data_IF_033384728282
#
_entry.id   IF_033384728282
#
_cell.length_a   1.000
_cell.length_b   1.000
_cell.length_c   1.000
_cell.angle_alpha   90.00
_cell.angle_beta   90.00
_cell.angle_gamma   90.00
#
_symmetry.space_group_name_H-M   'P 1'
#
loop_
_entity.id
_entity.type
_entity.pdbx_description
1 polymer ?
#
# COMPACT_ATOMS: atom_id res chain seq x y z
N UNK A 1 15.21 25.68 -4.49
CA UNK A 1 13.94 24.18 -3.68
C UNK A 1 14.04 23.41 -3.80
N UNK A 2 14.73 23.11 -2.12
CA UNK A 2 15.03 22.01 -1.85
C UNK A 2 13.54 20.97 -1.93
N UNK A 3 13.26 20.17 -2.24
CA UNK A 3 11.86 19.27 -2.61
C UNK A 3 12.37 18.10 -1.26
N UNK A 4 11.72 18.26 -0.21
CA UNK A 4 11.49 17.71 0.69
C UNK A 4 11.10 16.24 0.86
N UNK A 5 11.12 15.23 -0.59
CA UNK A 5 10.63 13.89 -0.15
C UNK A 5 11.70 12.88 0.29
N UNK A 6 12.73 13.24 1.16
CA UNK A 6 13.82 11.55 1.51
C UNK A 6 12.88 10.67 2.34
N UNK A 7 12.56 9.75 1.42
CA UNK A 7 11.96 8.21 2.34
C UNK A 7 13.43 8.08 2.82
N UNK A 8 13.72 7.72 3.61
CA UNK A 8 15.26 6.96 4.00
C UNK A 8 15.59 5.89 3.79
N UNK A 9 14.91 5.02 2.88
CA UNK A 9 15.31 4.28 2.30
C UNK A 9 15.12 2.60 3.23
N UNK A 10 14.10 3.24 4.30
CA UNK A 10 13.61 2.42 5.17
C UNK A 10 12.43 1.41 4.86
N UNK A 11 12.57 0.17 5.10
CA UNK A 11 11.56 -0.82 5.08
C UNK A 11 10.50 -0.94 6.29
N UNK A 12 8.86 -0.62 5.70
CA UNK A 12 8.19 -0.58 6.78
C UNK A 12 7.18 -1.24 6.32
N UNK A 13 6.74 -2.33 7.78
CA UNK A 13 5.72 -3.09 8.44
C UNK A 13 4.64 -2.53 9.22
N UNK A 14 3.98 -2.94 8.60
CA UNK A 14 2.25 -2.36 8.87
C UNK A 14 1.25 -3.60 9.14
N UNK A 15 1.24 -3.28 10.43
CA UNK A 15 0.13 -4.44 11.50
C UNK A 15 -1.17 -3.67 11.39
N UNK A 16 -1.97 -3.72 10.77
CA UNK A 16 -3.60 -3.18 11.23
C UNK A 16 -5.04 -3.84 10.62
N UNK A 17 -5.98 -3.49 11.36
CA UNK A 17 -7.28 -3.90 10.60
C UNK A 17 -7.79 -4.05 9.29
N UNK A 18 -8.75 -4.65 8.92
CA UNK A 18 -8.99 -4.92 7.39
C UNK A 18 -9.34 -3.87 6.89
N UNK A 19 -10.22 -3.17 7.66
CA UNK A 19 -10.82 -1.94 7.04
C UNK A 19 -9.61 -0.99 6.57
N UNK A 20 -8.19 -0.33 7.66
CA UNK A 20 -7.48 0.48 7.66
C UNK A 20 -6.33 -0.26 6.53
N UNK A 21 -6.18 -1.54 6.38
CA UNK A 21 -5.59 -1.81 5.37
C UNK A 21 -6.12 -1.73 3.88
N UNK A 22 -7.47 -2.01 4.03
CA UNK A 22 -8.04 -1.64 2.63
C UNK A 22 -7.97 -0.55 2.34
N UNK A 23 -8.20 0.88 3.07
CA UNK A 23 -7.83 2.20 2.56
C UNK A 23 -6.67 2.19 1.79
N UNK A 24 -6.02 1.85 3.13
CA UNK A 24 -4.24 2.19 2.55
C UNK A 24 -4.02 1.31 0.96
N UNK A 25 -4.81 0.16 0.99
CA UNK A 25 -4.51 -1.04 -0.19
C UNK A 25 -5.23 0.37 -1.62
N UNK A 26 -6.59 0.76 -1.15
CA UNK A 26 -7.10 1.56 -2.43
C UNK A 26 -6.30 2.81 -2.56
N UNK A 27 -5.79 3.61 -1.46
CA UNK A 27 -4.55 4.94 -2.14
C UNK A 27 -3.35 4.35 -2.59
N UNK A 28 -2.74 3.25 -2.63
CA UNK A 28 -1.43 2.71 -2.89
C UNK A 28 -2.00 2.22 -4.49
N UNK A 29 -3.06 1.50 -4.49
CA UNK A 29 -3.55 1.02 -6.18
C UNK A 29 -4.15 1.89 -7.04
N UNK A 30 -4.83 3.32 -6.17
CA UNK A 30 -5.53 4.12 -6.96
C UNK A 30 -6.82 3.45 -7.20
N UNK A 31 -7.33 2.49 -6.05
CA UNK A 31 -8.64 2.09 -6.46
C UNK A 31 -9.86 3.01 -6.22
N UNK A 32 -11.15 2.80 -7.07
CA UNK A 32 -11.71 3.77 -7.09
C UNK A 32 -13.09 3.26 -6.02
N UNK A 33 -13.53 4.36 -5.46
CA UNK A 33 -14.62 3.80 -4.69
C UNK A 33 -15.92 3.00 -5.00
N UNK A 34 -16.36 2.52 -5.63
CA UNK A 34 -16.96 2.04 -6.40
C UNK A 34 -16.48 0.17 -6.28
N UNK A 35 -15.20 0.00 -6.96
CA UNK A 35 -14.35 -1.02 -6.84
C UNK A 35 -13.50 -1.46 -5.23
N UNK A 36 -13.70 -0.30 -4.57
CA UNK A 36 -12.70 -0.80 -3.00
C UNK A 36 -13.83 -1.84 -2.72
N UNK A 37 -14.74 -2.32 -2.71
CA UNK A 37 -15.76 -3.32 -2.29
C UNK A 37 -15.48 -4.21 -2.48
N UNK A 38 -14.37 -4.82 -3.83
CA UNK A 38 -14.49 -6.12 -4.24
C UNK A 38 -13.03 -6.28 -3.79
N UNK A 39 -12.38 -5.57 -3.06
CA UNK A 39 -11.43 -5.91 -2.14
C UNK A 39 -11.10 -6.54 -1.46
N UNK A 40 -10.69 -7.89 -1.53
CA UNK A 40 -10.93 -8.70 -0.36
C UNK A 40 -9.07 -8.90 0.37
N UNK A 41 -9.43 -8.61 1.81
CA UNK A 41 -8.16 -8.63 2.65
C UNK A 41 -8.49 -9.95 3.72
N UNK A 42 -7.75 -10.85 3.19
CA UNK A 42 -7.54 -12.26 3.77
C UNK A 42 -6.74 -11.89 5.04
N UNK A 43 -7.40 -13.00 6.12
CA UNK A 43 -6.65 -12.49 7.20
C UNK A 43 -5.20 -13.37 7.35
N UNK A 44 -4.40 -12.41 7.96
CA UNK A 44 -3.22 -12.98 8.38
C UNK A 44 -2.15 -13.63 6.90
N UNK A 45 -2.97 -13.09 5.47
CA UNK A 45 -2.13 -12.68 4.46
C UNK A 45 -1.44 -11.30 4.38
N UNK A 46 0.14 -11.85 4.56
CA UNK A 46 1.28 -10.98 3.33
C UNK A 46 1.19 -10.20 2.76
N UNK A 47 1.60 -9.04 2.48
CA UNK A 47 1.17 -8.14 1.20
C UNK A 47 2.56 -7.41 1.12
N UNK A 48 3.36 -7.45 0.09
CA UNK A 48 4.32 -6.92 0.02
C UNK A 48 4.26 -6.16 -1.08
N UNK A 49 4.55 -4.70 -1.27
CA UNK A 49 4.99 -3.64 -1.91
C UNK A 49 6.33 -2.97 -2.26
N UNK A 50 6.80 -3.04 -3.52
CA UNK A 50 7.79 -1.97 -3.78
C UNK A 50 7.27 -0.84 -4.35
N UNK A 51 8.17 0.37 -3.90
CA UNK A 51 7.16 1.60 -4.39
C UNK A 51 8.00 2.12 -4.95
N UNK A 52 8.10 3.62 -6.13
CA UNK A 52 9.23 4.22 -6.58
C UNK A 52 9.25 5.50 -5.83
N UNK A 53 9.99 6.33 -6.24
CA UNK A 53 10.40 7.72 -5.25
C UNK A 53 8.97 8.35 -5.01
N UNK A 54 8.12 8.32 -6.13
CA UNK A 54 6.97 8.95 -5.77
C UNK A 54 5.85 8.28 -4.89
N UNK A 55 5.94 7.26 -4.78
CA UNK A 55 4.89 6.47 -3.86
C UNK A 55 4.13 5.06 -4.75
N UNK A 56 4.52 5.30 -6.15
CA UNK A 56 4.08 4.74 -7.42
C UNK A 56 4.38 2.97 -6.76
N UNK A 57 2.92 2.38 -7.11
CA UNK A 57 3.48 0.80 -6.87
C UNK A 57 4.41 0.10 -8.06
N UNK A 58 5.57 -0.16 -8.03
CA UNK A 58 5.82 -0.92 -8.94
C UNK A 58 6.36 -2.19 -8.61
N UNK A 59 5.54 -2.67 -7.84
CA UNK A 59 5.42 -4.78 -7.43
C UNK A 59 4.46 -5.05 -6.50
N UNK A 60 3.88 -5.40 -6.55
CA UNK A 60 3.03 -6.09 -5.47
C UNK A 60 3.22 -7.45 -5.28
N UNK A 61 3.31 -8.26 -4.28
CA UNK A 61 3.32 -9.70 -4.29
C UNK A 61 2.73 -10.19 -2.91
N UNK A 62 1.96 -11.24 -2.91
CA UNK A 62 1.30 -11.76 -1.81
C UNK A 62 1.98 -13.27 -1.52
N UNK A 63 2.66 -13.51 -0.21
CA UNK A 63 3.03 -13.74 0.44
C UNK A 63 2.61 -15.32 1.69
#
# INVERSE_FOLDING_TARGET
MKSFLSYEGKNVIIAAHGNSLRALTKYIEDISDADIMGVEMATCQLVVYDLNDKLNVVKKEKL
#
